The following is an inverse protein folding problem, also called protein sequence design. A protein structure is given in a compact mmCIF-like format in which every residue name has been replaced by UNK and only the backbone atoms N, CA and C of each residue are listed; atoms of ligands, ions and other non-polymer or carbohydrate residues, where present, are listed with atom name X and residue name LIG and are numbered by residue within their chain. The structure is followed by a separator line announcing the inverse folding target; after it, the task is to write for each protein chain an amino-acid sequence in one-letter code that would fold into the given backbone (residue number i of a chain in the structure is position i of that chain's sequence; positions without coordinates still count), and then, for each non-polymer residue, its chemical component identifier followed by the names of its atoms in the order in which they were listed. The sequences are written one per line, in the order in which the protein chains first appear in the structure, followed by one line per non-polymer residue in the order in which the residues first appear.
data_IF_383839688176
#
_entry.id   IF_383839688176
#
_cell.length_a   1.000
_cell.length_b   1.000
_cell.length_c   1.000
_cell.angle_alpha   90.00
_cell.angle_beta   90.00
_cell.angle_gamma   90.00
#
_symmetry.space_group_name_H-M   'P 1'
#
loop_
_entity.id
_entity.type
_entity.pdbx_description
1 polymer ?
#
# COMPACT_ATOMS: atom_id res chain seq x y z
N UNK A 1 -11.62 -23.22 45.20
CA UNK A 1 -11.32 -22.39 44.60
C UNK A 1 -11.47 -22.58 42.90
N UNK A 2 -12.64 -22.05 42.83
CA UNK A 2 -13.19 -22.24 41.31
C UNK A 2 -13.32 -20.69 40.59
N UNK A 3 -13.25 -19.68 41.11
CA UNK A 3 -13.42 -18.25 40.59
C UNK A 3 -12.14 -17.69 39.91
N UNK A 4 -11.17 -18.19 40.44
CA UNK A 4 -9.41 -18.01 39.60
C UNK A 4 -9.55 -18.41 38.05
N UNK A 5 -9.62 -19.28 37.84
CA UNK A 5 -9.33 -20.14 36.40
C UNK A 5 -10.39 -19.34 35.43
N UNK A 6 -11.74 -18.92 35.90
CA UNK A 6 -12.78 -18.41 34.95
C UNK A 6 -11.88 -17.32 34.50
N UNK A 7 -11.80 -16.16 35.27
CA UNK A 7 -11.25 -14.84 35.33
C UNK A 7 -9.91 -15.18 34.16
N UNK A 8 -8.81 -16.11 34.68
CA UNK A 8 -7.46 -16.18 33.55
C UNK A 8 -7.84 -16.80 32.47
N UNK A 9 -8.65 -17.15 31.78
CA UNK A 9 -9.37 -17.70 30.66
C UNK A 9 -10.07 -16.59 29.83
N UNK A 10 -10.48 -16.07 30.56
CA UNK A 10 -11.32 -14.84 29.87
C UNK A 10 -10.45 -13.82 29.54
N UNK A 11 -9.74 -13.23 30.66
CA UNK A 11 -8.31 -12.35 29.97
C UNK A 11 -7.42 -12.83 28.71
N UNK A 12 -7.55 -14.23 28.60
CA UNK A 12 -6.45 -14.45 27.34
C UNK A 12 -7.06 -14.27 26.33
N UNK A 13 -8.68 -15.21 26.33
CA UNK A 13 -9.30 -14.90 25.07
C UNK A 13 -9.07 -13.66 24.54
N UNK A 14 -9.94 -12.55 25.47
CA UNK A 14 -9.46 -11.23 25.25
C UNK A 14 -8.36 -10.59 24.48
N UNK A 15 -7.17 -10.88 25.29
CA UNK A 15 -5.84 -10.50 24.36
C UNK A 15 -5.70 -10.81 23.28
N UNK A 16 -5.91 -12.37 23.28
CA UNK A 16 -5.93 -13.02 21.74
C UNK A 16 -6.64 -12.22 20.35
N UNK A 17 -7.94 -11.85 20.85
CA UNK A 17 -8.77 -11.02 19.45
C UNK A 17 -8.14 -9.49 19.39
N UNK A 18 -7.33 -9.30 20.11
CA UNK A 18 -6.77 -7.62 20.03
C UNK A 18 -5.31 -7.62 19.09
N UNK A 19 -4.75 -9.05 19.42
CA UNK A 19 -3.50 -9.39 18.60
C UNK A 19 -4.04 -9.66 16.81
N UNK A 20 -5.25 -10.10 16.58
CA UNK A 20 -5.52 -10.27 15.24
C UNK A 20 -5.64 -8.96 14.05
N UNK A 21 -6.11 -7.50 14.60
CA UNK A 21 -5.75 -6.41 14.15
C UNK A 21 -4.74 -5.96 13.49
N UNK A 22 -3.45 -6.18 13.52
CA UNK A 22 -2.17 -5.72 12.99
C UNK A 22 -2.24 -5.97 11.05
N UNK A 23 -3.32 -5.98 10.85
CA UNK A 23 -3.31 -6.17 9.14
C UNK A 23 -3.04 -4.69 8.90
N UNK A 24 -1.58 -4.32 8.11
CA UNK A 24 -1.63 -3.22 7.29
C UNK A 24 -2.61 -2.27 6.81
N UNK A 25 -3.03 -1.42 7.30
CA UNK A 25 -4.25 -0.83 7.13
C UNK A 25 -4.21 -0.85 5.40
N UNK A 26 -4.80 -0.65 4.52
CA UNK A 26 -4.82 -0.66 3.12
C UNK A 26 -3.99 0.54 2.42
N UNK A 27 -3.36 0.63 1.58
CA UNK A 27 -2.71 1.62 1.27
C UNK A 27 -2.96 2.13 0.43
N UNK A 28 -3.49 3.62 0.74
CA UNK A 28 -4.32 4.30 0.19
C UNK A 28 -3.87 5.36 -1.10
N UNK A 29 -4.27 4.81 -2.32
CA UNK A 29 -2.94 5.69 -3.61
C UNK A 29 -4.26 6.50 -3.83
N UNK A 30 -5.27 6.87 -4.06
CA UNK A 30 -5.82 8.24 -4.18
C UNK A 30 -7.31 8.22 -3.06
N UNK A 31 -7.58 9.71 -2.76
CA UNK A 31 -8.90 10.01 -2.12
C UNK A 31 -9.10 11.61 -2.63
N UNK A 32 -10.22 11.57 -2.54
CA UNK A 32 -11.18 12.18 -2.97
C UNK A 32 -10.63 13.13 -4.47
N UNK A 33 -10.41 12.63 -5.28
CA UNK A 33 -9.41 13.07 -6.85
C UNK A 33 -8.09 13.37 -6.39
N UNK A 34 -7.20 13.33 -5.55
CA UNK A 34 -6.30 13.36 -5.41
C UNK A 34 -5.23 11.94 -5.17
N UNK A 35 -3.90 12.01 -5.83
CA UNK A 35 -3.23 10.72 -5.52
C UNK A 35 -2.56 11.07 -4.56
N UNK A 36 -2.63 9.99 -3.61
CA UNK A 36 -2.41 9.71 -2.95
C UNK A 36 -0.67 8.65 -2.65
N UNK A 37 -0.48 8.53 -4.07
CA UNK A 37 0.62 8.04 -4.15
C UNK A 37 1.43 8.19 -5.47
N UNK A 38 2.89 8.01 -5.79
CA UNK A 38 3.47 8.39 -7.13
C UNK A 38 3.87 6.86 -7.64
N UNK A 39 3.94 6.87 -9.22
CA UNK A 39 4.21 5.38 -9.66
C UNK A 39 5.64 5.81 -9.98
N UNK A 40 6.76 4.66 -9.71
CA UNK A 40 8.15 4.81 -9.95
C UNK A 40 8.53 4.01 -11.04
N UNK A 41 8.77 4.24 -12.31
CA UNK A 41 9.08 3.19 -13.48
C UNK A 41 10.46 3.18 -12.93
N UNK A 42 10.89 1.41 -13.34
CA UNK A 42 12.08 0.85 -13.21
C UNK A 42 12.27 0.94 -14.41
N UNK A 43 13.63 0.59 -14.75
CA UNK A 43 14.59 0.28 -16.00
C UNK A 43 13.67 0.11 -17.24
N UNK A 44 14.28 0.32 -18.16
CA UNK A 44 13.84 -0.16 -19.92
C UNK A 44 12.67 0.86 -20.07
N UNK A 45 12.54 0.65 -21.54
CA UNK A 45 11.44 1.16 -21.80
C UNK A 45 10.01 0.41 -22.13
N UNK A 46 10.40 -0.40 -21.54
CA UNK A 46 8.93 -1.53 -21.39
C UNK A 46 8.30 -0.87 -20.03
N UNK A 47 8.85 -0.93 -19.03
CA UNK A 47 8.92 -0.54 -17.57
C UNK A 47 8.09 0.97 -17.75
N UNK A 48 8.68 2.00 -18.31
CA UNK A 48 8.17 3.09 -18.43
C UNK A 48 6.71 3.29 -19.40
N UNK A 49 6.92 2.12 -20.38
CA UNK A 49 5.03 2.44 -21.08
C UNK A 49 4.38 1.65 -20.19
N UNK A 50 4.89 0.83 -19.23
CA UNK A 50 3.53 0.48 -18.43
C UNK A 50 3.08 1.38 -17.54
N UNK A 51 4.37 1.65 -16.56
CA UNK A 51 3.69 2.92 -15.85
C UNK A 51 3.39 3.87 -16.85
N UNK A 52 3.26 4.58 -17.43
CA UNK A 52 2.66 5.36 -18.36
C UNK A 52 1.19 5.08 -18.36
N UNK A 53 0.94 3.29 -18.85
CA UNK A 53 -0.56 3.45 -19.05
C UNK A 53 -1.03 3.19 -17.73
N UNK A 54 -0.56 2.74 -16.77
CA UNK A 54 -1.20 2.55 -15.47
C UNK A 54 -1.34 3.89 -14.86
N UNK A 55 -0.58 5.06 -15.19
CA UNK A 55 -0.89 6.46 -14.94
C UNK A 55 -2.59 6.77 -15.61
N UNK A 56 -2.56 6.55 -16.93
CA UNK A 56 -3.80 6.94 -17.30
C UNK A 56 -4.85 6.18 -16.76
N UNK A 57 -5.12 4.97 -16.61
CA UNK A 57 -6.20 3.77 -16.14
C UNK A 57 -6.25 4.50 -14.39
N UNK A 58 -5.41 4.58 -13.66
CA UNK A 58 -5.42 4.84 -12.57
C UNK A 58 -6.21 6.97 -12.71
N UNK A 59 -6.01 7.32 -13.58
CA UNK A 59 -6.42 8.90 -13.76
C UNK A 59 -8.27 8.63 -14.40
N UNK A 60 -8.21 7.59 -15.05
CA UNK A 60 -9.32 7.39 -15.40
C UNK A 60 -10.73 7.12 -14.13
N UNK A 61 -9.83 6.27 -13.27
CA UNK A 61 -10.89 5.63 -12.20
C UNK A 61 -10.94 6.43 -11.45
N UNK A 62 -9.83 6.57 -10.78
CA UNK A 62 -9.58 8.00 -9.33
C UNK A 62 -10.33 8.82 -9.67
N UNK A 63 -10.23 9.73 -10.96
CA UNK A 63 -10.21 11.15 -11.37
C UNK A 63 -8.97 12.08 -10.92
N UNK A 64 -7.91 11.50 -10.20
CA UNK A 64 -6.58 12.28 -9.67
C UNK A 64 -5.50 11.81 -10.53
N UNK A 65 -4.61 12.85 -10.84
CA UNK A 65 -3.46 13.19 -11.49
C UNK A 65 -2.03 12.40 -10.41
N UNK A 66 -1.43 11.69 -11.21
CA UNK A 66 -0.72 10.50 -10.43
C UNK A 66 0.67 10.54 -11.44
N UNK A 67 1.93 11.25 -10.41
CA UNK A 67 3.26 11.32 -11.14
C UNK A 67 3.61 10.20 -11.37
N UNK A 68 4.63 10.42 -12.38
CA UNK A 68 5.35 9.05 -13.10
C UNK A 68 6.97 9.86 -12.57
N UNK A 69 7.55 9.00 -11.67
CA UNK A 69 8.77 9.12 -11.72
C UNK A 69 10.02 8.55 -12.12
N UNK A 70 11.36 8.27 -12.87
CA UNK A 70 12.30 7.15 -12.74
C UNK A 70 12.93 6.51 -12.10
N UNK A 71 13.32 5.12 -12.27
CA UNK A 71 13.91 4.83 -10.93
C UNK A 71 15.13 5.74 -10.57
N UNK A 72 15.16 5.39 -8.71
CA UNK A 72 16.06 6.51 -8.23
C UNK A 72 16.11 7.92 -7.88
N UNK A 73 14.81 8.08 -8.43
CA UNK A 73 14.11 9.79 -8.17
C UNK A 73 12.59 9.38 -7.11
N UNK A 74 13.75 9.98 -5.77
CA UNK A 74 12.85 10.38 -4.73
C UNK A 74 11.13 10.80 -4.58
N UNK A 75 10.56 9.89 -3.91
CA UNK A 75 9.01 10.59 -3.90
C UNK A 75 8.68 11.67 -2.99
N UNK A 76 8.22 12.62 -3.19
CA UNK A 76 7.77 13.62 -2.02
C UNK A 76 7.30 12.52 -0.64
N UNK A 77 7.70 12.72 0.51
CA UNK A 77 7.52 12.35 2.25
C UNK A 77 5.48 12.31 2.15
N UNK A 78 5.17 11.16 2.44
CA UNK A 78 4.25 11.15 2.86
C UNK A 78 3.32 10.56 1.69
N UNK A 79 3.94 10.39 0.29
CA UNK A 79 3.27 9.73 -0.57
C UNK A 79 3.56 8.20 -0.88
N UNK A 80 2.46 7.16 -0.78
CA UNK A 80 2.45 5.49 -1.03
C UNK A 80 3.17 5.73 -2.91
N UNK A 81 3.93 4.30 -2.86
CA UNK A 81 4.45 4.05 -4.15
C UNK A 81 4.68 3.30 -4.75
N UNK A 82 4.22 3.50 -5.67
CA UNK A 82 3.50 2.24 -6.95
C UNK A 82 4.79 2.14 -7.54
N UNK A 83 5.25 0.60 -7.65
CA UNK A 83 6.47 0.23 -8.14
C UNK A 83 6.25 -0.67 -9.69
N UNK A 84 6.65 -0.18 -10.74
CA UNK A 84 6.37 -0.75 -11.79
C UNK A 84 7.76 -1.04 -12.91
N UNK A 85 7.92 -2.72 -12.68
CA UNK A 85 8.80 -3.06 -13.49
C UNK A 85 9.20 -4.22 -13.52
N UNK A 86 10.67 -4.72 -14.12
CA UNK A 86 10.76 -6.41 -14.33
C UNK A 86 10.85 -6.48 -12.76
N UNK A 87 9.75 -7.73 -12.09
CA UNK A 87 10.45 -8.27 -11.01
C UNK A 87 11.07 -9.71 -11.00
N UNK A 88 12.45 -9.34 -10.42
CA UNK A 88 13.60 -10.03 -10.26
C UNK A 88 13.32 -11.02 -9.19
N UNK A 89 12.17 -11.78 -9.35
CA UNK A 89 11.57 -12.68 -8.60
C UNK A 89 13.02 -13.57 -8.20
N UNK A 90 13.65 -13.69 -7.14
CA UNK A 90 14.80 -14.14 -6.51
C UNK A 90 14.49 -15.04 -5.19
#
# INVERSE_FOLDING_TARGET
MKTTHVLLTGVLCFVIVAFAGAQEAPLLIADAGQAKAVIVAGEGEVAKLAASELEKYLEEIAGADFQVLPAGEAAADGLARIYVGPCDAS
#
